data_IF_372949939496
#
_entry.id   IF_372949939496
#
_cell.length_a   1.000
_cell.length_b   1.000
_cell.length_c   1.000
_cell.angle_alpha   90.00
_cell.angle_beta   90.00
_cell.angle_gamma   90.00
#
_symmetry.space_group_name_H-M   'P 1'
#
loop_
_entity.id
_entity.type
_entity.pdbx_description
1 polymer ?
#
# COMPACT_ATOMS: atom_id res chain seq x y z
N UNK A 1 -5.30 13.05 46.75
CA UNK A 1 -6.65 13.42 46.45
C UNK A 1 -6.59 14.92 46.27
N UNK A 2 -6.76 15.02 45.09
CA UNK A 2 -6.79 16.67 44.56
C UNK A 2 -8.31 16.48 43.27
N UNK A 3 -9.62 17.08 43.10
CA UNK A 3 -10.32 16.91 42.52
C UNK A 3 -10.16 17.99 41.10
N UNK A 4 -10.00 17.57 40.02
CA UNK A 4 -9.87 18.61 39.03
C UNK A 4 -11.28 18.67 38.43
N UNK A 5 -11.51 19.78 37.79
CA UNK A 5 -12.84 19.72 37.78
C UNK A 5 -13.52 19.62 36.25
N UNK A 6 -14.37 19.20 35.55
CA UNK A 6 -14.70 18.99 34.42
C UNK A 6 -14.80 20.50 33.68
N UNK A 7 -14.82 20.80 32.75
CA UNK A 7 -15.58 21.62 31.70
C UNK A 7 -16.60 20.93 30.64
N UNK A 8 -17.57 21.55 30.67
CA UNK A 8 -19.10 21.53 29.92
C UNK A 8 -18.46 21.76 28.39
N UNK A 9 -18.54 20.42 27.50
CA UNK A 9 -18.56 20.63 25.89
C UNK A 9 -20.09 21.37 25.52
N UNK A 10 -19.71 21.94 24.24
CA UNK A 10 -21.52 22.74 23.78
C UNK A 10 -21.01 23.19 21.89
N UNK A 11 -21.55 23.42 21.02
CA UNK A 11 -21.74 22.60 19.71
C UNK A 11 -21.63 23.80 18.63
N UNK A 12 -20.55 24.03 17.56
CA UNK A 12 -21.02 24.50 16.41
C UNK A 12 -21.17 24.47 15.45
N UNK A 13 -22.52 23.87 14.89
CA UNK A 13 -23.23 24.02 13.51
C UNK A 13 -22.01 24.80 12.31
N UNK A 14 -21.64 24.31 10.93
CA UNK A 14 -22.69 24.59 10.51
C UNK A 14 -22.67 23.78 8.87
N UNK A 15 -23.64 23.12 8.42
CA UNK A 15 -23.55 22.55 7.13
C UNK A 15 -23.00 24.18 5.69
N UNK A 16 -22.30 23.63 4.91
CA UNK A 16 -22.27 24.71 3.40
C UNK A 16 -21.62 23.70 2.57
N UNK A 17 -23.10 23.41 1.79
CA UNK A 17 -23.28 22.71 0.49
C UNK A 17 -23.65 24.03 -0.69
N UNK A 18 -22.32 23.98 -1.63
CA UNK A 18 -21.89 24.66 -2.33
C UNK A 18 -22.45 23.73 -4.02
N UNK A 19 -23.62 24.11 -4.46
CA UNK A 19 -24.42 23.75 -5.86
C UNK A 19 -23.73 24.84 -6.59
N UNK A 20 -22.91 24.13 -7.63
CA UNK A 20 -22.33 25.23 -8.74
C UNK A 20 -23.21 24.52 -10.20
N UNK A 21 -23.22 26.05 -10.49
CA UNK A 21 -24.27 25.98 -11.81
C UNK A 21 -23.94 25.56 -12.95
N UNK A 22 -25.06 24.89 -13.62
CA UNK A 22 -25.43 24.34 -14.91
C UNK A 22 -24.68 25.43 -15.94
N UNK A 23 -23.65 25.29 -17.22
CA UNK A 23 -23.02 25.33 -18.24
C UNK A 23 -24.06 24.72 -19.51
N UNK A 24 -25.03 25.23 -19.94
CA UNK A 24 -25.53 24.69 -21.29
C UNK A 24 -24.49 25.28 -22.70
N UNK A 25 -24.31 24.78 -23.20
CA UNK A 25 -23.40 24.72 -24.85
C UNK A 25 -24.18 24.01 -25.55
N UNK A 26 -25.03 24.68 -26.07
CA UNK A 26 -25.93 23.90 -27.48
C UNK A 26 -24.87 24.59 -28.65
N UNK A 27 -24.51 23.61 -29.70
CA UNK A 27 -24.18 23.49 -30.83
C UNK A 27 -23.79 22.44 -31.78
N UNK A 28 -24.91 22.39 -32.87
CA UNK A 28 -24.56 21.96 -34.23
C UNK A 28 -24.19 20.05 -34.27
N UNK A 29 -25.87 19.56 -34.43
CA UNK A 29 -26.52 18.45 -35.34
C UNK A 29 -25.72 19.13 -37.11
N UNK A 30 -24.53 18.19 -37.54
CA UNK A 30 -24.20 17.82 -38.54
C UNK A 30 -24.44 16.86 -38.87
N UNK A 31 -25.49 16.27 -40.41
CA UNK A 31 -25.87 15.24 -40.45
C UNK A 31 -24.71 14.91 -41.54
N UNK A 32 -23.95 14.26 -41.61
CA UNK A 32 -23.60 13.69 -42.58
C UNK A 32 -23.66 11.61 -42.92
N UNK A 33 -25.06 11.88 -44.05
CA UNK A 33 -24.74 10.28 -44.49
C UNK A 33 -23.62 10.09 -45.25
N UNK A 34 -22.92 9.13 -44.87
CA UNK A 34 -21.87 8.32 -45.96
C UNK A 34 -20.83 7.51 -45.00
N UNK A 35 -21.62 6.18 -45.36
CA UNK A 35 -20.21 4.76 -45.38
C UNK A 35 -19.92 3.89 -43.84
N UNK A 36 -21.06 3.65 -43.36
CA UNK A 36 -20.52 2.25 -42.30
C UNK A 36 -18.98 1.73 -42.03
N UNK A 37 -18.42 2.60 -41.78
CA UNK A 37 -16.90 2.18 -41.11
C UNK A 37 -16.85 1.98 -39.63
N UNK A 38 -17.11 0.68 -38.87
CA UNK A 38 -17.29 0.60 -37.70
C UNK A 38 -15.60 1.22 -37.38
N UNK A 39 -15.57 2.54 -36.99
CA UNK A 39 -14.09 2.70 -36.31
C UNK A 39 -14.12 2.20 -35.11
N UNK A 40 -13.77 1.73 -34.52
CA UNK A 40 -13.68 1.00 -32.50
C UNK A 40 -12.99 2.21 -32.36
N UNK A 41 -12.95 3.13 -31.75
CA UNK A 41 -12.92 4.00 -30.90
C UNK A 41 -12.17 3.63 -29.70
N UNK A 42 -11.37 2.95 -29.65
CA UNK A 42 -10.23 2.28 -28.36
C UNK A 42 -10.33 4.06 -27.48
N UNK A 43 -11.49 4.07 -26.48
CA UNK A 43 -10.89 5.09 -25.73
C UNK A 43 -9.70 5.34 -25.15
N UNK A 44 -8.52 6.05 -25.21
CA UNK A 44 -7.35 5.66 -24.60
C UNK A 44 -7.65 6.58 -23.10
N UNK A 45 -8.03 5.32 -22.04
CA UNK A 45 -8.15 5.89 -20.84
C UNK A 45 -6.95 6.61 -20.43
N UNK A 46 -6.86 7.93 -19.90
CA UNK A 46 -5.35 8.80 -19.81
C UNK A 46 -4.82 7.89 -18.90
N UNK A 47 -3.63 7.78 -18.80
CA UNK A 47 -2.25 7.28 -17.85
C UNK A 47 -2.24 7.84 -16.53
N UNK A 48 -2.95 7.82 -15.44
CA UNK A 48 -2.93 8.42 -14.11
C UNK A 48 -1.29 9.05 -14.55
N UNK A 49 -1.61 10.15 -13.99
CA UNK A 49 -0.22 11.29 -13.97
C UNK A 49 0.27 10.54 -13.22
N UNK A 50 2.11 10.54 -13.07
CA UNK A 50 3.17 9.86 -12.70
C UNK A 50 3.39 10.54 -11.20
N UNK A 51 2.79 10.06 -10.05
CA UNK A 51 3.11 10.25 -8.66
C UNK A 51 4.83 10.61 -8.48
N UNK A 52 4.86 10.75 -7.52
CA UNK A 52 6.23 10.87 -7.06
C UNK A 52 7.32 9.58 -7.37
N UNK A 53 8.01 9.46 -7.47
CA UNK A 53 9.02 8.05 -7.31
C UNK A 53 8.87 7.29 -5.59
N UNK A 54 8.34 5.95 -5.67
CA UNK A 54 8.94 5.70 -4.21
C UNK A 54 9.67 4.85 -4.09
N UNK A 55 10.15 4.65 -2.66
CA UNK A 55 12.45 4.36 -2.84
C UNK A 55 11.94 2.84 -3.18
N UNK A 56 11.20 1.94 -3.52
CA UNK A 56 11.19 0.66 -3.81
C UNK A 56 11.13 0.43 -5.22
N UNK A 57 10.28 1.45 -5.71
CA UNK A 57 10.49 1.97 -7.34
C UNK A 57 12.11 2.58 -7.61
N UNK A 58 12.27 3.50 -7.24
CA UNK A 58 13.67 3.93 -7.14
C UNK A 58 14.90 2.41 -7.16
N UNK A 59 14.83 1.74 -6.17
CA UNK A 59 15.74 0.74 -5.65
C UNK A 59 15.36 0.21 -7.05
N UNK A 60 15.01 -0.45 -7.51
CA UNK A 60 14.00 -1.24 -8.47
C UNK A 60 14.78 -1.03 -9.88
N UNK A 61 14.80 0.59 -10.22
CA UNK A 61 15.34 1.02 -11.30
C UNK A 61 16.96 0.94 -11.14
N UNK A 62 17.24 1.46 -9.96
CA UNK A 62 19.37 1.67 -9.48
C UNK A 62 19.87 0.01 -9.86
N UNK A 63 18.91 -1.15 -9.72
CA UNK A 63 19.32 -2.18 -10.00
C UNK A 63 19.14 -2.68 -11.41
N UNK A 64 18.51 -1.89 -12.92
CA UNK A 64 17.91 -2.20 -13.65
C UNK A 64 16.68 -3.35 -13.83
N UNK A 65 15.99 -3.46 -12.87
CA UNK A 65 14.81 -4.47 -12.98
C UNK A 65 13.33 -3.51 -13.54
N UNK A 66 13.81 -2.91 -15.03
CA UNK A 66 12.81 -2.28 -15.60
C UNK A 66 11.33 -2.82 -15.86
N UNK A 67 11.10 -4.23 -16.22
CA UNK A 67 9.95 -4.90 -16.25
C UNK A 67 9.31 -4.85 -14.73
N UNK A 68 9.84 -4.86 -13.99
CA UNK A 68 9.14 -4.85 -12.33
C UNK A 68 8.80 -3.37 -12.26
N UNK A 69 9.00 -2.19 -12.71
CA UNK A 69 8.85 -0.71 -12.15
C UNK A 69 7.26 -0.48 -11.84
N UNK A 70 6.37 -1.56 -12.32
CA UNK A 70 5.31 -1.18 -12.22
C UNK A 70 4.35 -1.53 -10.88
N UNK A 71 5.14 -2.78 -10.47
CA UNK A 71 5.10 -3.58 -9.45
C UNK A 71 5.94 -3.42 -7.98
N UNK A 72 6.68 -2.66 -8.58
CA UNK A 72 7.91 -2.09 -7.43
C UNK A 72 7.02 -0.21 -6.55
N UNK A 73 6.32 -0.09 -7.49
CA UNK A 73 5.49 1.14 -7.48
C UNK A 73 4.59 1.04 -6.36
N UNK A 74 3.71 -0.01 -7.12
CA UNK A 74 2.32 -0.52 -6.55
C UNK A 74 2.97 -0.94 -4.96
N UNK A 75 4.26 -1.77 -4.80
CA UNK A 75 4.05 -2.07 -3.06
C UNK A 75 4.78 -1.22 -2.58
N UNK A 76 5.45 -0.58 -3.18
CA UNK A 76 6.25 1.24 -2.41
C UNK A 76 5.14 2.32 -2.13
N UNK A 77 4.22 1.85 -2.74
CA UNK A 77 2.48 2.76 -2.44
C UNK A 77 1.80 1.80 -0.70
N UNK A 78 2.36 1.01 -0.99
CA UNK A 78 1.34 0.39 0.17
C UNK A 78 1.89 0.11 1.22
N UNK A 79 3.37 -0.21 1.35
CA UNK A 79 4.45 0.14 2.76
C UNK A 79 5.15 1.36 2.73
N UNK A 80 5.33 2.35 1.77
CA UNK A 80 6.02 3.46 2.34
C UNK A 80 5.03 4.90 2.47
N UNK A 81 4.46 4.55 1.04
CA UNK A 81 3.54 5.92 0.75
C UNK A 81 4.73 6.96 0.34
N UNK A 82 4.23 8.24 1.01
CA UNK A 82 4.55 9.45 1.63
C UNK A 82 5.60 9.44 2.45
N UNK A 83 6.31 8.38 3.29
CA UNK A 83 6.88 8.48 4.16
C UNK A 83 8.60 8.59 4.60
N UNK A 84 8.81 9.53 4.76
CA UNK A 84 10.08 9.17 4.94
C UNK A 84 11.12 7.98 5.40
N UNK A 85 11.85 7.26 4.87
CA UNK A 85 12.13 6.00 4.14
C UNK A 85 14.29 6.19 3.29
N UNK A 86 14.11 5.26 4.03
CA UNK A 86 15.87 4.45 3.03
C UNK A 86 15.94 3.67 3.09
N UNK A 87 16.49 2.52 1.81
CA UNK A 87 16.79 1.19 1.69
C UNK A 87 18.21 0.79 1.12
N UNK A 88 17.68 -0.77 0.86
CA UNK A 88 19.01 -1.10 0.09
C UNK A 88 18.61 -2.13 -0.70
N UNK A 89 18.64 -2.37 -1.93
CA UNK A 89 18.67 -3.58 -2.63
C UNK A 89 19.36 -4.59 -2.84
N UNK A 90 19.10 -5.84 -2.64
CA UNK A 90 19.48 -7.08 -2.83
C UNK A 90 19.14 -7.86 -4.54
N UNK A 91 19.81 -7.94 -5.53
CA UNK A 91 20.04 -8.23 -6.62
C UNK A 91 21.20 -9.08 -7.17
N UNK A 92 20.69 -9.64 -8.01
CA UNK A 92 21.88 -10.96 -8.88
C UNK A 92 23.02 -10.06 -9.35
N UNK A 93 23.89 -10.30 -9.34
CA UNK A 93 24.81 -10.08 -10.37
C UNK A 93 24.78 -10.47 -12.44
N UNK A 94 23.89 -9.75 -12.68
CA UNK A 94 23.38 -10.10 -14.12
C UNK A 94 22.06 -9.46 -14.53
N UNK A 95 21.06 -10.18 -15.54
CA UNK A 95 20.02 -9.58 -15.72
C UNK A 95 18.72 -9.81 -14.53
N UNK A 96 18.50 -8.45 -14.24
CA UNK A 96 17.76 -8.32 -12.77
C UNK A 96 15.89 -9.04 -13.70
N UNK A 97 16.10 -8.58 -14.38
CA UNK A 97 14.58 -8.32 -15.32
C UNK A 97 13.84 -9.39 -15.19
N UNK A 98 15.15 -10.61 -15.08
CA UNK A 98 14.42 -12.48 -15.32
C UNK A 98 15.06 -12.85 -13.92
N UNK A 99 15.00 -12.28 -12.84
CA UNK A 99 15.56 -12.48 -11.62
C UNK A 99 14.62 -12.01 -10.42
N UNK A 100 14.58 -12.70 -9.00
CA UNK A 100 14.07 -11.60 -8.38
C UNK A 100 14.75 -11.46 -7.45
N UNK A 101 14.38 -9.99 -6.91
CA UNK A 101 15.19 -8.95 -6.19
C UNK A 101 14.24 -8.62 -4.91
N UNK A 102 14.82 -8.08 -4.14
CA UNK A 102 14.49 -7.96 -3.00
C UNK A 102 14.82 -6.55 -1.95
N UNK A 103 14.26 -5.86 -1.60
CA UNK A 103 14.51 -4.21 -0.82
C UNK A 103 14.26 -4.69 0.25
N UNK A 104 15.53 -3.76 1.17
CA UNK A 104 15.16 -4.19 2.51
C UNK A 104 15.12 -2.01 2.77
N UNK A 105 13.88 -1.40 3.31
CA UNK A 105 13.62 -0.42 3.65
C UNK A 105 13.31 0.03 5.14
N UNK A 106 14.10 0.99 5.72
CA UNK A 106 13.34 1.92 6.73
C UNK A 106 12.62 2.51 6.64
N UNK A 107 11.45 2.68 7.26
CA UNK A 107 10.48 4.25 6.84
C UNK A 107 10.22 4.82 8.56
N UNK A 108 9.46 5.60 8.28
CA UNK A 108 9.11 5.87 9.63
C UNK A 108 7.65 6.70 9.21
N UNK A 109 6.35 6.30 10.17
CA UNK A 109 5.07 7.03 9.87
C UNK A 109 4.58 7.35 11.04
N UNK A 110 3.32 7.49 11.25
CA UNK A 110 2.85 8.45 13.47
C UNK A 110 3.03 7.30 13.91
N UNK A 111 3.10 5.89 13.58
CA UNK A 111 3.51 5.10 14.80
C UNK A 111 4.57 4.76 15.09
N UNK A 112 5.68 4.96 14.37
CA UNK A 112 7.01 5.15 14.73
C UNK A 112 7.55 4.24 13.20
N UNK A 113 9.46 4.22 13.60
CA UNK A 113 10.01 3.21 12.78
C UNK A 113 9.53 1.85 12.45
N UNK A 114 9.67 1.50 11.04
CA UNK A 114 9.37 -0.02 10.74
C UNK A 114 10.23 0.08 9.59
N UNK A 115 10.72 -1.67 9.69
CA UNK A 115 11.37 -2.17 8.86
C UNK A 115 10.62 -3.09 8.00
N UNK A 116 10.96 -2.72 6.20
CA UNK A 116 10.10 -3.41 5.65
C UNK A 116 10.97 -4.35 4.16
N UNK A 117 10.62 -5.27 3.92
CA UNK A 117 11.04 -6.30 3.41
C UNK A 117 10.33 -6.85 2.14
N UNK A 118 10.56 -6.01 0.81
CA UNK A 118 9.71 -5.73 -0.16
C UNK A 118 10.46 -7.08 -1.14
N UNK A 119 10.14 -7.63 -2.04
CA UNK A 119 10.14 -8.64 -3.30
C UNK A 119 9.77 -8.75 -4.42
N UNK A 120 10.57 -8.58 -5.08
CA UNK A 120 9.73 -8.52 -6.76
C UNK A 120 10.16 -9.62 -7.69
N UNK A 121 9.24 -10.12 -8.48
CA UNK A 121 9.73 -11.31 -9.41
C UNK A 121 9.28 -11.41 -11.17
N UNK A 122 10.04 -11.68 -11.89
CA UNK A 122 9.41 -11.23 -13.31
C UNK A 122 8.58 -12.68 -12.99
N UNK A 123 6.78 -12.77 -13.64
CA UNK A 123 6.24 -13.36 -14.02
C UNK A 123 5.54 -13.94 -15.13
N UNK A 124 5.27 -15.00 -15.88
CA UNK A 124 5.08 -15.36 -16.98
C UNK A 124 4.13 -14.93 -18.02
N UNK A 125 3.46 -13.76 -17.41
CA UNK A 125 2.23 -12.68 -18.09
C UNK A 125 3.27 -11.54 -18.63
N UNK A 126 4.85 -11.41 -18.88
CA UNK A 126 5.41 -10.53 -19.19
C UNK A 126 5.13 -9.06 -17.71
N UNK A 127 5.05 -9.69 -16.93
CA UNK A 127 4.93 -8.45 -15.67
C UNK A 127 5.59 -9.20 -14.43
N UNK A 128 5.18 -8.58 -13.12
CA UNK A 128 6.18 -9.24 -12.22
C UNK A 128 4.83 -9.70 -10.85
N UNK A 129 4.90 -10.72 -10.09
CA UNK A 129 4.91 -10.79 -8.64
C UNK A 129 5.54 -10.18 -7.79
N UNK A 130 4.96 -9.23 -6.64
CA UNK A 130 5.54 -9.01 -5.66
C UNK A 130 4.73 -9.24 -4.29
N UNK A 131 5.76 -8.81 -3.61
CA UNK A 131 5.01 -8.73 -1.79
C UNK A 131 5.88 -8.12 -1.17
N UNK A 132 5.43 -7.98 0.21
CA UNK A 132 6.10 -7.20 1.25
C UNK A 132 5.37 -7.76 2.46
N UNK A 133 6.71 -7.97 3.76
CA UNK A 133 6.54 -8.24 4.84
C UNK A 133 6.85 -6.77 5.66
N UNK A 134 5.86 -6.04 6.14
CA UNK A 134 5.78 -5.04 7.11
C UNK A 134 5.98 -5.37 8.76
N UNK A 135 7.39 -5.28 9.30
CA UNK A 135 7.52 -5.49 10.64
C UNK A 135 7.56 -4.70 11.48
N UNK A 136 6.68 -4.31 12.39
CA UNK A 136 7.43 -3.37 13.47
C UNK A 136 6.80 -3.93 15.04
N UNK A 137 8.09 -3.01 15.58
CA UNK A 137 8.38 -3.35 17.36
C UNK A 137 6.41 -2.40 18.11
N UNK A 138 5.69 -3.04 18.79
CA UNK A 138 4.61 -2.44 19.35
C UNK A 138 4.95 -2.27 21.23
N UNK A 139 5.32 -1.25 22.12
CA UNK A 139 5.20 -1.33 23.34
C UNK A 139 3.66 -1.83 23.83
N UNK A 140 3.71 -3.14 23.45
CA UNK A 140 2.30 -3.95 23.96
C UNK A 140 2.23 -5.02 23.95
N UNK A 141 1.71 -5.24 24.50
CA UNK A 141 1.43 -7.37 24.56
C UNK A 141 0.46 -7.30 23.49
N UNK A 142 0.78 -8.88 22.71
CA UNK A 142 0.32 -8.95 20.93
C UNK A 142 -1.32 -8.77 21.65
N UNK A 143 -2.05 -9.39 22.76
CA UNK A 143 -3.23 -9.51 23.01
C UNK A 143 -3.96 -8.30 23.06
N UNK A 144 -3.08 -6.84 23.82
CA UNK A 144 -3.10 -5.99 23.92
C UNK A 144 -3.28 -5.39 22.19
N UNK A 145 -2.26 -5.32 21.46
CA UNK A 145 -2.09 -5.00 19.96
C UNK A 145 -3.10 -5.06 19.55
N UNK A 146 -4.00 -6.46 19.34
CA UNK A 146 -5.01 -6.74 18.61
C UNK A 146 -6.52 -6.50 19.46
N UNK A 147 -6.70 -5.83 20.19
CA UNK A 147 -7.67 -5.26 21.06
C UNK A 147 -7.56 -3.69 20.61
N UNK A 148 -6.51 -3.23 20.23
CA UNK A 148 -6.07 -1.81 20.11
C UNK A 148 -6.08 -1.21 18.81
N UNK A 149 -5.31 -2.21 17.81
CA UNK A 149 -4.56 -1.31 16.99
C UNK A 149 -5.49 -1.94 15.20
N UNK A 150 -5.61 -3.94 15.71
CA UNK A 150 -6.46 -4.64 14.42
C UNK A 150 -7.25 -5.05 14.66
N UNK A 151 -8.34 -4.54 15.62
CA UNK A 151 -9.64 -4.96 15.96
C UNK A 151 -10.91 -5.28 14.61
N UNK A 152 -11.11 -5.81 14.61
CA UNK A 152 -11.76 -6.93 13.25
C UNK A 152 -11.58 -7.49 12.50
N UNK A 153 -10.04 -8.19 12.53
CA UNK A 153 -9.34 -9.11 12.11
C UNK A 153 -9.54 -10.43 12.36
N UNK A 154 -10.35 -11.78 11.90
CA UNK A 154 -10.44 -12.64 12.15
C UNK A 154 -8.79 -13.50 12.33
N UNK A 155 -8.86 -13.79 13.59
CA UNK A 155 -7.60 -15.16 13.96
C UNK A 155 -8.17 -16.26 13.04
N UNK A 156 -6.84 -16.95 12.73
CA UNK A 156 -6.73 -18.38 12.40
C UNK A 156 -5.65 -19.09 12.67
N UNK A 157 -5.84 -20.54 12.40
CA UNK A 157 -4.46 -21.11 12.73
C UNK A 157 -3.30 -20.62 13.34
N UNK A 158 -2.21 -20.75 14.24
CA UNK A 158 -1.17 -20.22 14.95
C UNK A 158 0.13 -20.48 13.98
N UNK A 159 1.02 -20.00 13.81
CA UNK A 159 2.01 -20.44 13.06
C UNK A 159 2.93 -21.13 14.43
N UNK A 160 2.67 -21.99 14.55
CA UNK A 160 3.64 -22.63 16.12
C UNK A 160 2.73 -22.20 16.94
N UNK A 161 3.68 -22.89 18.30
CA UNK A 161 2.74 -22.72 19.64
C UNK A 161 2.80 -21.06 20.26
N UNK A 162 3.91 -20.42 19.36
CA UNK A 162 4.21 -19.02 20.10
C UNK A 162 3.40 -17.50 19.00
N UNK A 163 2.85 -18.11 17.79
CA UNK A 163 3.06 -16.45 16.90
C UNK A 163 1.54 -16.86 16.31
N UNK A 164 0.66 -15.78 16.90
CA UNK A 164 -0.69 -15.51 16.52
C UNK A 164 -0.32 -15.22 15.02
N UNK A 165 -1.48 -15.12 14.35
CA UNK A 165 -1.91 -15.35 12.98
C UNK A 165 -3.41 -14.55 12.73
N UNK A 166 -3.48 -13.15 11.87
CA UNK A 166 -5.04 -12.66 11.44
C UNK A 166 -4.74 -12.62 10.14
N UNK A 167 -5.81 -12.87 9.76
CA UNK A 167 -6.47 -13.13 8.37
C UNK A 167 -7.41 -11.46 8.13
N UNK A 168 -6.36 -10.40 7.42
CA UNK A 168 -6.91 -9.05 7.04
C UNK A 168 -7.11 -9.10 5.40
N UNK A 169 -6.84 -9.62 4.57
CA UNK A 169 -7.47 -9.91 3.33
C UNK A 169 -7.32 -11.61 2.79
N UNK A 170 -7.41 -11.57 1.27
CA UNK A 170 -7.52 -12.90 0.70
C UNK A 170 -5.95 -12.96 0.15
N UNK A 171 -5.47 -12.02 -0.09
CA UNK A 171 -3.69 -12.23 0.13
C UNK A 171 -2.61 -11.67 1.19
N UNK A 172 -3.00 -11.57 2.57
CA UNK A 172 -2.82 -10.56 3.53
C UNK A 172 -3.02 -11.29 4.73
N UNK A 173 -2.19 -11.64 5.34
CA UNK A 173 -1.95 -11.92 6.44
C UNK A 173 -1.11 -11.05 7.94
N UNK A 174 -1.41 -11.28 9.11
CA UNK A 174 -1.11 -10.19 10.36
C UNK A 174 0.16 -11.60 10.89
N UNK A 175 1.40 -11.64 11.70
CA UNK A 175 1.76 -12.99 12.44
C UNK A 175 2.27 -11.83 13.69
N UNK A 176 1.89 -12.12 14.93
CA UNK A 176 2.00 -11.67 16.20
C UNK A 176 2.89 -12.40 16.85
N UNK A 177 4.31 -12.20 16.98
CA UNK A 177 5.15 -12.72 18.11
C UNK A 177 5.46 -11.93 19.21
N UNK A 178 5.43 -12.39 20.21
CA UNK A 178 5.82 -11.94 21.65
C UNK A 178 7.32 -11.04 21.69
N UNK A 179 7.61 -10.28 22.13
CA UNK A 179 9.07 -9.75 22.33
C UNK A 179 8.95 -8.67 23.73
N UNK A 180 9.39 -10.26 24.70
CA UNK A 180 9.68 -9.53 25.77
C UNK A 180 7.84 -9.07 26.66
N UNK A 181 8.14 -7.42 26.73
CA UNK A 181 7.06 -6.83 27.39
C UNK A 181 6.57 -6.05 26.09
N UNK A 182 6.45 -6.14 25.05
CA UNK A 182 6.25 -5.84 23.72
C UNK A 182 5.51 -6.61 22.53
N UNK A 183 4.95 -6.11 21.49
CA UNK A 183 5.14 -7.29 20.15
C UNK A 183 5.22 -6.48 19.43
N UNK A 184 6.05 -7.74 18.23
CA UNK A 184 6.06 -7.90 16.99
C UNK A 184 4.99 -8.00 16.37
N UNK A 185 4.85 -7.48 15.26
CA UNK A 185 3.56 -7.81 14.16
C UNK A 185 4.50 -7.54 12.72
N UNK A 186 4.26 -8.56 12.10
CA UNK A 186 4.42 -9.17 10.56
C UNK A 186 3.54 -8.76 9.41
N UNK A 187 3.33 -7.97 9.06
CA UNK A 187 2.08 -7.57 7.82
C UNK A 187 2.74 -8.31 6.53
N UNK A 188 2.62 -9.56 6.01
CA UNK A 188 2.60 -10.11 4.76
C UNK A 188 1.40 -9.84 3.51
N UNK A 189 2.06 -9.52 2.89
CA UNK A 189 0.89 -9.36 2.09
C UNK A 189 1.47 -9.54 0.13
N UNK A 190 1.01 -10.39 -0.48
CA UNK A 190 1.61 -10.40 -1.69
C UNK A 190 0.30 -10.00 -3.31
N UNK A 191 0.98 -9.50 -3.62
CA UNK A 191 0.65 -8.72 -5.24
C UNK A 191 0.68 -9.49 -6.61
N UNK A 192 -0.02 -9.30 -7.02
CA UNK A 192 0.30 -9.99 -9.02
C UNK A 192 -0.04 -9.07 -9.86
#
# INVERSE_FOLDING_TARGET
>A
MHPGAVRPSRPQTSVGVASGRLGRSIAKVGVFLGGLIAAQVFGQVPAPAAGPINPVEMLARQVGASRCADMARRVGDQVVGASPSAGVVLAPSGSTDQALISASIETRDAQGMHFVSAFLAPNARNGCDGGYDDIRYWPKVCDQLVIDELRGLSAIHPLGPEIGTLVAGASQHIYLMPAGAGCVSIRKEILF
#
